data_IF_527563821506
#
_entry.id   IF_527563821506
#
_cell.length_a   1.000
_cell.length_b   1.000
_cell.length_c   1.000
_cell.angle_alpha   90.00
_cell.angle_beta   90.00
_cell.angle_gamma   90.00
#
_symmetry.space_group_name_H-M   'P 1'
#
loop_
_entity.id
_entity.type
_entity.pdbx_description
1 polymer ?
#
# COMPACT_ATOMS: atom_id res chain seq x y z
N UNK A 1 14.20 -5.23 51.90
CA UNK A 1 14.20 -4.46 51.30
C UNK A 1 13.55 -4.44 49.67
N UNK A 2 15.32 -4.71 49.22
CA UNK A 2 15.80 -4.65 48.17
C UNK A 2 15.04 -5.33 47.16
N UNK A 3 14.65 -6.79 47.36
CA UNK A 3 13.20 -7.23 46.37
C UNK A 3 12.32 -6.89 45.75
N UNK A 4 11.55 -6.24 47.22
CA UNK A 4 10.29 -5.23 46.78
C UNK A 4 10.54 -4.30 45.74
N UNK A 5 11.24 -3.52 45.71
CA UNK A 5 11.72 -2.33 44.62
C UNK A 5 12.35 -3.16 43.23
N UNK A 6 12.78 -4.29 43.14
CA UNK A 6 13.39 -4.79 41.78
C UNK A 6 11.87 -5.42 41.36
N UNK A 7 11.08 -6.00 41.79
CA UNK A 7 9.60 -6.43 41.26
C UNK A 7 8.88 -5.31 40.83
N UNK A 8 9.23 -4.14 41.37
CA UNK A 8 7.66 -2.89 41.20
C UNK A 8 8.57 -2.15 40.12
N UNK A 9 10.24 -2.24 39.81
CA UNK A 9 10.51 -1.43 38.61
C UNK A 9 10.48 -2.29 37.62
N UNK A 10 10.39 -3.66 37.44
CA UNK A 10 10.21 -4.51 36.27
C UNK A 10 8.86 -4.46 36.15
N UNK A 11 7.51 -4.25 37.12
CA UNK A 11 6.29 -4.53 36.57
C UNK A 11 5.79 -3.09 36.27
N UNK A 12 6.89 -2.02 36.18
CA UNK A 12 6.60 -0.41 35.36
C UNK A 12 7.16 -0.75 34.48
N UNK A 13 8.40 -1.04 33.73
CA UNK A 13 8.70 -1.63 32.43
C UNK A 13 7.58 -2.33 31.80
N UNK A 14 7.59 -3.11 32.02
CA UNK A 14 6.14 -4.06 31.33
C UNK A 14 4.86 -3.11 31.34
N UNK A 15 4.73 -2.57 31.77
CA UNK A 15 3.15 -1.51 31.53
C UNK A 15 3.64 -0.36 30.58
N UNK A 16 5.20 0.28 30.80
CA UNK A 16 5.72 1.23 29.39
C UNK A 16 5.71 0.58 27.88
N UNK A 17 5.96 -0.78 27.92
CA UNK A 17 6.25 -1.83 26.55
C UNK A 17 4.90 -2.14 26.13
N UNK A 18 3.91 -2.80 27.15
CA UNK A 18 2.63 -2.58 26.81
C UNK A 18 1.67 -1.60 26.29
N UNK A 19 2.18 -0.68 27.20
CA UNK A 19 0.96 0.81 26.74
C UNK A 19 2.18 0.93 24.67
N UNK A 20 3.48 0.94 24.97
CA UNK A 20 3.90 1.14 24.10
C UNK A 20 3.54 0.49 22.61
N UNK A 21 3.08 -0.91 22.82
CA UNK A 21 3.36 -1.56 21.83
C UNK A 21 1.09 -1.20 21.10
N UNK A 22 0.90 -1.25 22.39
CA UNK A 22 -0.82 -0.55 21.97
C UNK A 22 -0.52 0.71 21.40
N UNK A 23 0.19 1.41 21.37
CA UNK A 23 -0.23 2.49 20.85
C UNK A 23 0.45 2.82 18.86
N UNK A 24 0.72 1.55 18.95
CA UNK A 24 1.81 1.10 17.86
C UNK A 24 0.70 0.23 16.78
N UNK A 25 -0.17 -0.24 17.38
CA UNK A 25 -1.29 -0.55 16.80
C UNK A 25 -3.06 0.55 16.53
N UNK A 26 -2.87 1.08 17.59
CA UNK A 26 -3.87 2.37 17.64
C UNK A 26 -3.58 3.78 16.53
N UNK A 27 -2.35 3.26 15.66
CA UNK A 27 -2.19 4.64 14.97
C UNK A 27 -3.53 3.93 13.65
N UNK A 28 -4.21 4.92 13.97
CA UNK A 28 -5.44 5.58 12.74
C UNK A 28 -4.73 5.46 11.48
N UNK A 29 -4.74 4.65 10.76
CA UNK A 29 -3.78 5.39 9.20
C UNK A 29 -4.34 6.58 8.82
N UNK A 30 -3.72 7.63 8.94
CA UNK A 30 -4.84 8.83 8.27
C UNK A 30 -4.22 8.94 6.82
N UNK A 31 -3.19 8.66 5.94
CA UNK A 31 -2.44 8.26 4.71
C UNK A 31 -2.66 7.38 3.99
N UNK A 32 -3.50 7.17 2.90
CA UNK A 32 -3.32 6.10 1.91
C UNK A 32 -2.16 5.28 1.52
N UNK A 33 -0.92 5.96 1.68
CA UNK A 33 0.50 5.85 1.27
C UNK A 33 1.09 4.79 2.31
N UNK A 34 0.49 4.57 3.77
CA UNK A 34 0.75 3.93 4.68
C UNK A 34 0.22 2.43 4.41
N UNK A 35 -0.75 1.82 3.48
CA UNK A 35 -1.02 1.04 2.76
C UNK A 35 0.04 -0.35 2.22
N UNK A 36 0.07 -1.48 2.56
CA UNK A 36 0.99 -1.99 2.13
C UNK A 36 0.70 -2.47 0.38
N UNK A 37 2.09 -2.53 -0.36
CA UNK A 37 1.95 -3.01 -1.77
C UNK A 37 1.15 -3.52 -2.51
N UNK A 38 0.79 -5.02 -1.84
CA UNK A 38 0.07 -5.81 -2.07
C UNK A 38 -1.16 -5.62 -2.46
N UNK A 39 -2.12 -4.45 -0.92
CA UNK A 39 -3.20 -4.06 -1.29
C UNK A 39 -3.21 -3.25 -2.51
N UNK A 40 -2.40 -2.26 -3.05
CA UNK A 40 -1.92 -1.57 -4.29
C UNK A 40 -2.01 -2.59 -5.35
N UNK A 41 -1.16 -3.52 -5.41
CA UNK A 41 -1.41 -4.25 -6.48
C UNK A 41 -2.89 -4.93 -6.79
N UNK A 42 -3.56 -5.38 -5.49
CA UNK A 42 -5.00 -5.43 -5.93
C UNK A 42 -5.75 -4.76 -6.32
N UNK A 43 -5.75 -3.57 -5.74
CA UNK A 43 -6.51 -2.15 -6.69
C UNK A 43 -6.29 -2.52 -8.08
N UNK A 44 -4.69 -2.41 -8.28
CA UNK A 44 -4.36 -2.65 -9.94
C UNK A 44 -5.09 -3.85 -10.36
N UNK A 45 -5.12 -5.02 -10.06
CA UNK A 45 -6.01 -6.01 -10.20
C UNK A 45 -6.92 -5.80 -11.15
N UNK A 46 -8.05 -4.86 -10.39
CA UNK A 46 -9.42 -3.98 -10.60
C UNK A 46 -9.30 -3.33 -11.89
N UNK A 47 -8.20 -2.90 -12.32
CA UNK A 47 -8.37 -1.08 -12.90
C UNK A 47 -7.19 -1.88 -14.63
N UNK A 48 -7.85 -1.04 -15.47
CA UNK A 48 -6.69 -0.75 -17.35
C UNK A 48 -5.38 -0.20 -16.76
N UNK A 49 -4.90 -0.85 -17.15
CA UNK A 49 -3.37 -0.17 -17.02
C UNK A 49 -3.17 1.88 -17.30
N UNK A 50 -4.41 1.71 -18.27
CA UNK A 50 -4.28 3.77 -18.57
C UNK A 50 -4.54 4.24 -17.49
N UNK A 51 -6.03 3.69 -16.62
CA UNK A 51 -6.57 4.44 -15.53
C UNK A 51 -5.37 4.25 -14.13
N UNK A 52 -5.08 2.92 -14.33
CA UNK A 52 -4.11 3.13 -12.97
C UNK A 52 -2.66 4.25 -13.47
N UNK A 53 -1.85 4.38 -14.55
CA UNK A 53 -1.05 4.98 -14.92
C UNK A 53 -1.74 6.80 -14.59
N UNK A 54 -2.88 7.04 -15.31
CA UNK A 54 -3.17 8.47 -14.99
C UNK A 54 -3.48 8.80 -13.44
N UNK A 55 -4.22 7.61 -12.41
CA UNK A 55 -3.87 7.63 -11.25
C UNK A 55 -3.07 8.19 -10.60
N UNK A 56 -2.14 6.70 -10.64
CA UNK A 56 -1.25 6.92 -9.69
C UNK A 56 0.23 7.40 -10.24
N UNK A 57 0.67 7.69 -11.00
CA UNK A 57 1.98 8.01 -11.78
C UNK A 57 2.48 9.37 -11.19
N UNK A 58 1.65 10.29 -10.77
CA UNK A 58 2.11 11.67 -10.59
C UNK A 58 1.77 11.87 -9.07
N UNK A 59 1.49 10.68 -8.33
CA UNK A 59 1.28 11.15 -6.55
C UNK A 59 2.56 11.71 -6.20
N UNK A 60 3.47 10.23 -5.89
CA UNK A 60 4.80 10.76 -5.26
C UNK A 60 5.70 9.30 -5.64
N UNK A 61 7.51 9.24 -5.37
CA UNK A 61 7.98 8.12 -5.63
C UNK A 61 7.61 7.22 -5.55
N UNK A 62 6.91 6.92 -4.45
CA UNK A 62 6.61 5.29 -3.73
C UNK A 62 5.45 4.61 -5.12
N UNK A 63 4.38 5.89 -5.73
CA UNK A 63 3.90 5.16 -6.31
C UNK A 63 4.18 4.88 -7.55
N UNK A 64 5.00 5.86 -8.37
CA UNK A 64 6.51 5.76 -8.71
C UNK A 64 7.02 3.97 -9.00
N UNK A 65 7.77 3.48 -7.93
CA UNK A 65 8.26 2.72 -8.09
C UNK A 65 7.38 1.54 -7.89
N UNK A 66 6.04 1.55 -7.34
CA UNK A 66 5.19 0.27 -7.51
C UNK A 66 4.68 0.07 -9.21
N UNK A 67 4.58 1.42 -9.87
CA UNK A 67 4.24 1.32 -11.41
C UNK A 67 5.41 0.59 -12.02
N UNK A 68 6.56 0.86 -12.11
CA UNK A 68 8.10 0.26 -12.30
C UNK A 68 7.99 -1.32 -11.68
N UNK A 69 7.93 -1.23 -10.86
CA UNK A 69 7.60 -2.99 -10.36
C UNK A 69 7.74 -4.15 -11.40
N UNK A 70 8.16 -5.36 -11.54
CA UNK A 70 8.08 -6.22 -12.38
C UNK A 70 6.72 -7.21 -12.11
N UNK A 71 6.19 -6.67 -10.74
CA UNK A 71 5.08 -7.15 -10.11
C UNK A 71 3.81 -6.58 -10.75
N UNK A 72 3.73 -5.65 -11.52
CA UNK A 72 2.70 -5.00 -11.89
C UNK A 72 2.35 -5.67 -13.25
N UNK A 73 1.25 -6.56 -13.57
CA UNK A 73 0.55 -6.84 -14.78
C UNK A 73 -0.19 -5.68 -15.16
N UNK A 74 -0.13 -4.40 -16.23
CA UNK A 74 -0.95 -3.69 -16.36
C UNK A 74 -1.84 -4.19 -18.03
N UNK A 75 -3.49 -4.01 -17.33
CA UNK A 75 -4.46 -4.45 -18.69
C UNK A 75 -4.04 -3.64 -19.48
N UNK A 76 -3.89 -4.19 -20.70
CA UNK A 76 -4.26 -3.22 -21.90
C UNK A 76 -5.45 -3.72 -23.00
N UNK A 77 -6.32 -2.32 -23.33
CA UNK A 77 -7.64 -2.68 -23.59
C UNK A 77 -7.32 -2.10 -25.56
N UNK A 78 -7.15 -3.08 -26.49
CA UNK A 78 -7.04 -2.90 -27.52
C UNK A 78 -8.68 -2.66 -27.86
N UNK A 79 -8.47 -1.38 -28.74
CA UNK A 79 -10.02 -1.41 -29.53
C UNK A 79 -9.58 -2.07 -30.76
N UNK A 80 -10.43 -2.76 -31.77
CA UNK A 80 -9.98 -3.30 -32.81
C UNK A 80 -11.18 -2.94 -33.73
N UNK A 81 -12.08 -1.77 -33.11
CA UNK A 81 -13.24 -1.33 -34.14
C UNK A 81 -12.32 0.25 -34.92
N UNK A 82 -10.94 -0.05 -35.19
CA UNK A 82 -10.34 0.69 -36.31
C UNK A 82 -9.74 0.04 -37.26
N UNK A 83 -10.08 -1.11 -37.28
CA UNK A 83 -9.47 -2.15 -38.70
C UNK A 83 -10.63 -2.30 -39.69
N UNK A 84 -11.60 -1.65 -39.40
CA UNK A 84 -12.67 -2.31 -40.43
C UNK A 84 -12.97 -1.53 -41.60
N UNK A 85 -12.10 -0.16 -41.63
CA UNK A 85 -12.71 0.87 -42.51
C UNK A 85 -11.39 0.86 -43.70
N UNK A 86 -10.57 -0.10 -43.69
CA UNK A 86 -9.81 -0.56 -44.68
C UNK A 86 -9.68 -1.63 -45.89
N UNK A 87 -11.04 -2.08 -45.52
CA UNK A 87 -11.30 -3.23 -46.65
C UNK A 87 -12.78 -3.46 -47.22
N UNK A 88 -13.34 -1.97 -47.43
CA UNK A 88 -14.80 -1.70 -47.78
C UNK A 88 -14.02 -0.47 -49.00
N UNK A 89 -13.46 -0.73 -49.99
CA UNK A 89 -13.28 -0.01 -51.54
C UNK A 89 -12.84 -1.49 -52.71
#
# INVERSE_FOLDING_TARGET
MDQIKRKLSFNQSLKEDIKKSRNEFDQTITSIENFSNEFFYEIFDYLYGDDIYKAFSNLNDRFQQLLNSSAVLFKIYIDDSKYNDTYMN
#
